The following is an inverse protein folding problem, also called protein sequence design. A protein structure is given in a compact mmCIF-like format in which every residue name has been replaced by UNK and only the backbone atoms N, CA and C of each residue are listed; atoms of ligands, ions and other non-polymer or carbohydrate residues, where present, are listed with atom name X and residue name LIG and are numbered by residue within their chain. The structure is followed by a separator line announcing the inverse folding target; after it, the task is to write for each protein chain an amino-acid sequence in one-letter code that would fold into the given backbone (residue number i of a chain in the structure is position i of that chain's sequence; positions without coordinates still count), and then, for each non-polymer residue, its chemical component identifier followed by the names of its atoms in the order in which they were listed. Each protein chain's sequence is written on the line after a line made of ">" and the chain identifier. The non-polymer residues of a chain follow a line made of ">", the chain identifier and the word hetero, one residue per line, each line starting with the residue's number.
data_IF_912515319149
#
_entry.id   IF_912515319149
#
_cell.length_a   1.000
_cell.length_b   1.000
_cell.length_c   1.000
_cell.angle_alpha   90.00
_cell.angle_beta   90.00
_cell.angle_gamma   90.00
#
_symmetry.space_group_name_H-M   'P 1'
#
loop_
_entity.id
_entity.type
_entity.pdbx_description
1 polymer ?
#
# COMPACT_ATOMS: atom_id res chain seq x y z
N UNK A 6 -8.40 -23.39 -10.91
CA UNK A 6 -7.38 -23.68 -9.88
C UNK A 6 -5.93 -23.77 -10.40
N UNK A 7 -5.46 -22.82 -11.21
CA UNK A 7 -4.18 -22.99 -11.91
C UNK A 7 -3.60 -21.71 -12.55
N UNK A 8 -4.27 -21.26 -13.61
CA UNK A 8 -3.96 -19.98 -14.27
C UNK A 8 -5.23 -19.15 -14.49
N UNK A 9 -5.05 -17.85 -14.71
CA UNK A 9 -6.18 -17.01 -15.16
C UNK A 9 -5.86 -16.04 -16.30
N UNK A 10 -6.87 -15.72 -17.10
CA UNK A 10 -6.71 -14.71 -18.13
C UNK A 10 -7.12 -13.36 -17.58
N UNK A 11 -6.30 -12.36 -17.86
CA UNK A 11 -6.39 -11.08 -17.18
C UNK A 11 -6.77 -9.92 -18.08
N UNK A 12 -7.62 -9.01 -17.61
CA UNK A 12 -7.82 -7.75 -18.31
C UNK A 12 -7.39 -6.57 -17.45
N UNK A 13 -6.22 -6.01 -17.72
CA UNK A 13 -5.67 -4.97 -16.87
C UNK A 13 -6.41 -3.64 -17.05
N UNK A 14 -6.57 -2.90 -15.97
CA UNK A 14 -7.37 -1.68 -16.03
C UNK A 14 -6.51 -0.46 -15.84
N UNK A 15 -5.21 -0.64 -15.68
CA UNK A 15 -4.35 0.48 -15.33
C UNK A 15 -4.25 1.49 -16.44
N UNK A 16 -4.50 1.07 -17.67
CA UNK A 16 -4.43 2.03 -18.77
C UNK A 16 -5.64 2.99 -18.86
N UNK A 17 -6.76 2.60 -18.26
CA UNK A 17 -7.93 3.49 -18.19
C UNK A 17 -7.72 4.64 -17.18
N UNK A 18 -7.22 5.79 -17.63
CA UNK A 18 -6.89 6.87 -16.70
C UNK A 18 -8.12 7.44 -16.00
N UNK A 19 -9.25 7.34 -16.67
CA UNK A 19 -10.48 7.80 -16.08
C UNK A 19 -10.87 6.93 -14.90
N UNK A 20 -11.01 5.64 -15.16
CA UNK A 20 -11.26 4.68 -14.10
C UNK A 20 -10.21 4.81 -13.02
N UNK A 21 -8.95 4.94 -13.42
CA UNK A 21 -7.85 4.95 -12.46
C UNK A 21 -7.96 6.09 -11.46
N UNK A 22 -8.34 7.26 -11.95
CA UNK A 22 -8.53 8.40 -11.09
C UNK A 22 -9.49 8.10 -9.96
N UNK A 23 -10.59 7.46 -10.26
CA UNK A 23 -11.59 7.23 -9.23
C UNK A 23 -11.19 6.10 -8.30
N UNK A 24 -10.37 5.20 -8.80
CA UNK A 24 -9.98 4.00 -8.08
C UNK A 24 -8.87 4.33 -7.07
N UNK A 25 -8.03 5.28 -7.44
CA UNK A 25 -7.03 5.79 -6.53
C UNK A 25 -7.68 6.67 -5.47
N UNK A 26 -8.66 7.46 -5.88
CA UNK A 26 -9.40 8.24 -4.91
C UNK A 26 -10.09 7.33 -3.90
N UNK A 27 -10.60 6.17 -4.34
CA UNK A 27 -11.25 5.28 -3.39
C UNK A 27 -10.22 4.67 -2.46
N UNK A 28 -9.12 4.17 -3.02
CA UNK A 28 -8.03 3.63 -2.22
C UNK A 28 -7.48 4.69 -1.27
N UNK A 29 -7.45 5.93 -1.73
CA UNK A 29 -6.97 7.01 -0.89
C UNK A 29 -7.88 7.19 0.32
N UNK A 30 -9.19 7.09 0.13
CA UNK A 30 -10.11 7.16 1.24
C UNK A 30 -9.88 6.05 2.25
N UNK A 31 -9.42 4.88 1.78
CA UNK A 31 -9.18 3.78 2.69
C UNK A 31 -8.02 4.16 3.59
N UNK A 32 -6.95 4.65 2.98
CA UNK A 32 -5.74 5.05 3.69
C UNK A 32 -6.03 6.18 4.68
N UNK A 33 -6.87 7.13 4.28
CA UNK A 33 -7.26 8.25 5.10
C UNK A 33 -8.00 7.84 6.36
N UNK A 34 -8.74 6.73 6.30
CA UNK A 34 -9.53 6.30 7.46
C UNK A 34 -8.64 5.47 8.36
N UNK A 35 -7.43 5.20 7.87
CA UNK A 35 -6.49 4.34 8.55
C UNK A 35 -6.93 2.90 8.77
N UNK A 36 -7.19 2.17 7.69
CA UNK A 36 -7.60 0.77 7.82
C UNK A 36 -6.46 -0.22 7.60
N UNK A 37 -6.45 -1.30 8.38
CA UNK A 37 -5.47 -2.36 8.20
C UNK A 37 -5.78 -3.08 6.91
N UNK A 38 -5.33 -2.53 5.78
CA UNK A 38 -5.49 -3.23 4.50
C UNK A 38 -4.39 -2.92 3.51
N UNK A 39 -4.10 -3.93 2.70
CA UNK A 39 -3.09 -3.90 1.65
C UNK A 39 -3.76 -3.56 0.32
N UNK A 40 -3.48 -2.35 -0.18
CA UNK A 40 -3.97 -1.91 -1.49
C UNK A 40 -3.49 -2.77 -2.64
N UNK A 41 -4.32 -2.96 -3.65
CA UNK A 41 -3.87 -3.56 -4.89
C UNK A 41 -3.20 -2.53 -5.78
N UNK A 42 -2.07 -2.90 -6.38
CA UNK A 42 -1.31 -1.97 -7.24
C UNK A 42 -1.64 -2.05 -8.76
N UNK A 43 -1.99 -3.22 -9.26
CA UNK A 43 -2.33 -3.33 -10.68
C UNK A 43 -3.73 -3.87 -10.81
N UNK A 44 -4.71 -2.97 -10.76
CA UNK A 44 -6.13 -3.33 -10.84
C UNK A 44 -6.38 -4.02 -12.16
N UNK A 45 -7.24 -5.03 -12.14
CA UNK A 45 -7.50 -5.85 -13.31
C UNK A 45 -8.77 -6.62 -13.07
N UNK A 46 -9.33 -7.17 -14.14
CA UNK A 46 -10.51 -7.99 -14.04
C UNK A 46 -10.17 -9.35 -14.60
N UNK A 47 -10.36 -10.39 -13.79
CA UNK A 47 -10.08 -11.74 -14.21
C UNK A 47 -11.20 -12.18 -15.15
N UNK A 48 -10.86 -12.64 -16.36
CA UNK A 48 -11.90 -12.99 -17.32
C UNK A 48 -12.26 -14.46 -17.26
N UNK A 49 -11.31 -15.30 -16.89
CA UNK A 49 -11.56 -16.72 -16.67
C UNK A 49 -10.38 -17.40 -15.98
N UNK A 50 -10.66 -18.51 -15.32
CA UNK A 50 -9.60 -19.31 -14.72
C UNK A 50 -9.46 -20.57 -15.55
N UNK A 51 -8.26 -21.08 -15.65
CA UNK A 51 -8.10 -22.31 -16.41
C UNK A 51 -7.10 -23.27 -15.80
N UNK A 52 -7.33 -24.57 -16.03
CA UNK A 52 -6.35 -25.57 -15.68
C UNK A 52 -5.48 -25.87 -16.92
N UNK A 53 -4.27 -25.31 -16.90
CA UNK A 53 -3.36 -25.32 -18.04
C UNK A 53 -2.01 -25.94 -17.69
N UNK A 54 -1.48 -26.78 -18.56
CA UNK A 54 -0.09 -27.26 -18.43
C UNK A 54 0.78 -26.33 -19.26
N UNK A 55 2.07 -26.22 -18.93
CA UNK A 55 2.97 -25.24 -19.57
C UNK A 55 3.15 -25.42 -21.08
N UNK A 56 2.66 -26.56 -21.59
CA UNK A 56 2.64 -26.87 -23.02
C UNK A 56 1.29 -26.53 -23.66
N UNK A 57 0.42 -25.86 -22.90
CA UNK A 57 -0.83 -25.35 -23.43
C UNK A 57 -0.79 -23.83 -23.56
N UNK A 58 0.31 -23.24 -23.09
CA UNK A 58 0.59 -21.83 -23.26
C UNK A 58 0.41 -21.36 -24.70
N UNK A 59 0.96 -22.11 -25.65
CA UNK A 59 0.87 -21.71 -27.04
C UNK A 59 -0.58 -21.62 -27.47
N UNK A 60 -1.40 -22.55 -26.99
CA UNK A 60 -2.80 -22.59 -27.39
C UNK A 60 -3.64 -21.56 -26.65
N UNK A 61 -3.13 -21.10 -25.52
CA UNK A 61 -3.81 -20.04 -24.78
C UNK A 61 -3.55 -18.73 -25.51
N UNK A 62 -2.27 -18.44 -25.81
CA UNK A 62 -1.89 -17.23 -26.54
C UNK A 62 -2.72 -17.09 -27.82
N UNK A 63 -2.99 -18.21 -28.47
CA UNK A 63 -3.74 -18.21 -29.72
C UNK A 63 -5.23 -17.85 -29.54
N UNK A 64 -5.79 -18.20 -28.38
CA UNK A 64 -7.20 -17.93 -28.07
C UNK A 64 -7.36 -16.47 -27.73
N UNK A 65 -6.48 -16.01 -26.84
CA UNK A 65 -6.39 -14.61 -26.48
C UNK A 65 -6.29 -13.76 -27.75
N UNK A 66 -5.41 -14.17 -28.65
CA UNK A 66 -5.20 -13.44 -29.90
C UNK A 66 -6.43 -13.50 -30.79
N UNK A 67 -7.23 -14.54 -30.62
CA UNK A 67 -8.33 -14.78 -31.52
C UNK A 67 -9.46 -13.89 -31.13
N UNK A 68 -9.51 -13.57 -29.85
CA UNK A 68 -10.46 -12.62 -29.28
C UNK A 68 -10.05 -11.18 -29.67
N UNK A 69 -8.80 -10.82 -29.35
CA UNK A 69 -8.20 -9.54 -29.72
C UNK A 69 -8.44 -9.15 -31.17
N UNK A 70 -8.55 -10.15 -32.03
CA UNK A 70 -8.82 -9.90 -33.44
C UNK A 70 -10.26 -9.46 -33.64
N UNK A 71 -11.14 -9.88 -32.74
CA UNK A 71 -12.56 -9.56 -32.85
C UNK A 71 -12.95 -8.60 -31.71
N UNK A 72 -11.98 -7.85 -31.21
CA UNK A 72 -12.23 -6.96 -30.08
C UNK A 72 -13.35 -5.95 -30.37
N UNK A 73 -13.52 -5.59 -31.63
CA UNK A 73 -14.60 -4.68 -32.02
C UNK A 73 -16.02 -5.24 -31.75
N UNK A 74 -16.13 -6.54 -31.52
CA UNK A 74 -17.45 -7.12 -31.27
C UNK A 74 -17.90 -6.90 -29.84
N UNK A 75 -17.01 -6.37 -29.01
CA UNK A 75 -17.23 -6.28 -27.57
C UNK A 75 -17.20 -4.83 -27.13
N UNK A 76 -17.16 -3.94 -28.10
CA UNK A 76 -17.13 -2.52 -27.82
C UNK A 76 -18.39 -2.08 -27.10
N UNK A 77 -18.22 -1.22 -26.11
CA UNK A 77 -19.32 -0.91 -25.25
C UNK A 77 -18.82 -0.20 -24.02
N UNK A 78 -19.45 -0.48 -22.90
CA UNK A 78 -19.18 0.24 -21.68
C UNK A 78 -18.84 -0.74 -20.62
N UNK A 79 -17.68 -0.55 -20.01
CA UNK A 79 -17.36 -1.27 -18.81
C UNK A 79 -17.93 -0.39 -17.70
N UNK A 80 -18.85 -0.93 -16.89
CA UNK A 80 -19.35 -0.16 -15.75
C UNK A 80 -18.92 -0.73 -14.42
N UNK A 81 -18.26 0.12 -13.63
CA UNK A 81 -17.75 -0.25 -12.30
C UNK A 81 -18.62 0.36 -11.20
N UNK A 82 -19.15 -0.48 -10.32
CA UNK A 82 -19.95 0.02 -9.21
C UNK A 82 -20.00 -0.91 -7.99
N UNK A 83 -20.73 -0.47 -6.96
CA UNK A 83 -21.02 -1.28 -5.77
C UNK A 83 -19.80 -1.76 -4.99
N UNK A 84 -19.02 -0.82 -4.41
CA UNK A 84 -17.92 -1.33 -3.59
C UNK A 84 -18.45 -2.08 -2.37
N UNK A 85 -18.14 -3.37 -2.30
CA UNK A 85 -18.73 -4.24 -1.31
C UNK A 85 -17.71 -5.27 -0.84
N UNK A 86 -17.98 -5.90 0.29
CA UNK A 86 -17.02 -6.90 0.75
C UNK A 86 -17.29 -8.21 0.04
N UNK A 87 -16.23 -8.86 -0.41
CA UNK A 87 -16.33 -10.16 -1.04
C UNK A 87 -15.21 -10.96 -0.41
N UNK A 88 -15.53 -11.68 0.66
CA UNK A 88 -14.54 -12.36 1.49
C UNK A 88 -13.80 -11.39 2.37
N UNK A 89 -12.48 -11.34 2.17
CA UNK A 89 -11.62 -10.40 2.89
C UNK A 89 -11.27 -9.16 2.06
N UNK A 90 -11.53 -9.19 0.76
CA UNK A 90 -11.19 -8.06 -0.10
C UNK A 90 -12.34 -7.07 -0.28
N UNK A 91 -12.02 -5.79 -0.46
CA UNK A 91 -12.99 -4.82 -0.91
C UNK A 91 -12.89 -4.82 -2.44
N UNK A 92 -14.06 -4.80 -3.08
CA UNK A 92 -14.21 -5.29 -4.43
C UNK A 92 -15.28 -4.47 -5.14
N UNK A 93 -15.03 -4.16 -6.42
CA UNK A 93 -15.97 -3.46 -7.27
C UNK A 93 -16.68 -4.48 -8.17
N UNK A 94 -17.97 -4.29 -8.43
CA UNK A 94 -18.67 -5.13 -9.41
C UNK A 94 -18.32 -4.65 -10.81
N UNK A 95 -18.02 -5.56 -11.73
CA UNK A 95 -17.76 -5.13 -13.11
C UNK A 95 -18.77 -5.65 -14.16
N UNK A 96 -19.24 -4.76 -15.02
CA UNK A 96 -20.17 -5.14 -16.05
C UNK A 96 -19.72 -4.68 -17.43
N UNK A 97 -19.84 -5.58 -18.42
CA UNK A 97 -19.47 -5.26 -19.79
C UNK A 97 -18.49 -6.23 -20.39
N UNK A 98 -18.19 -7.31 -19.67
CA UNK A 98 -17.25 -8.30 -20.16
C UNK A 98 -17.97 -9.63 -20.36
N UNK A 99 -19.29 -9.61 -20.37
CA UNK A 99 -20.09 -10.84 -20.34
C UNK A 99 -19.90 -11.71 -21.60
N UNK A 100 -20.08 -11.12 -22.78
CA UNK A 100 -19.81 -11.85 -24.03
C UNK A 100 -18.35 -12.23 -24.23
N UNK A 101 -17.45 -11.26 -24.11
CA UNK A 101 -16.00 -11.50 -24.06
C UNK A 101 -15.68 -12.72 -23.17
N UNK A 102 -16.33 -12.84 -22.02
CA UNK A 102 -16.06 -13.98 -21.16
C UNK A 102 -16.55 -15.27 -21.81
N UNK A 103 -17.81 -15.28 -22.23
CA UNK A 103 -18.41 -16.46 -22.87
C UNK A 103 -17.57 -16.92 -24.05
N UNK A 104 -17.29 -15.97 -24.93
CA UNK A 104 -16.57 -16.26 -26.14
C UNK A 104 -15.17 -16.83 -25.90
N UNK A 105 -14.37 -16.17 -25.06
CA UNK A 105 -13.00 -16.65 -24.89
C UNK A 105 -13.00 -17.99 -24.20
N UNK A 106 -14.09 -18.31 -23.52
CA UNK A 106 -14.19 -19.61 -22.88
C UNK A 106 -14.40 -20.68 -23.96
N UNK A 107 -15.40 -20.46 -24.83
CA UNK A 107 -15.64 -21.33 -25.99
C UNK A 107 -14.38 -21.55 -26.83
N UNK A 108 -13.71 -20.46 -27.21
CA UNK A 108 -12.46 -20.56 -27.94
C UNK A 108 -11.50 -21.47 -27.19
N UNK A 109 -11.18 -21.15 -25.94
CA UNK A 109 -10.26 -21.93 -25.11
C UNK A 109 -10.57 -23.43 -25.01
N UNK A 110 -11.83 -23.81 -25.12
CA UNK A 110 -12.20 -25.20 -24.95
C UNK A 110 -11.92 -26.02 -26.22
N UNK A 111 -12.38 -25.56 -27.37
CA UNK A 111 -11.99 -26.22 -28.62
C UNK A 111 -10.46 -26.16 -28.87
N UNK A 112 -9.77 -25.23 -28.23
CA UNK A 112 -8.32 -25.26 -28.18
C UNK A 112 -7.84 -26.28 -27.14
N UNK A 113 -8.79 -27.03 -26.59
CA UNK A 113 -8.46 -28.05 -25.60
C UNK A 113 -7.98 -27.56 -24.24
N UNK A 114 -8.25 -26.30 -23.91
CA UNK A 114 -8.02 -25.79 -22.56
C UNK A 114 -9.30 -25.82 -21.71
N UNK A 115 -9.19 -26.37 -20.51
CA UNK A 115 -10.32 -26.43 -19.57
C UNK A 115 -10.34 -25.13 -18.78
N UNK A 116 -11.44 -24.38 -18.92
CA UNK A 116 -11.53 -23.07 -18.30
C UNK A 116 -12.89 -22.85 -17.65
N UNK A 117 -12.94 -21.88 -16.74
CA UNK A 117 -14.13 -21.52 -15.98
C UNK A 117 -14.42 -22.50 -14.85
N UNK A 118 -15.59 -22.32 -14.23
CA UNK A 118 -16.14 -23.24 -13.24
C UNK A 118 -17.61 -23.42 -13.57
N UNK A 119 -18.25 -24.42 -12.94
CA UNK A 119 -19.66 -24.70 -13.18
C UNK A 119 -20.52 -23.64 -12.49
N UNK A 120 -19.99 -23.14 -11.37
CA UNK A 120 -20.60 -22.05 -10.60
C UNK A 120 -20.70 -20.80 -11.46
N UNK A 121 -21.72 -19.98 -11.18
CA UNK A 121 -21.95 -18.77 -11.96
C UNK A 121 -20.72 -17.85 -11.90
N UNK A 122 -20.32 -17.32 -13.06
CA UNK A 122 -19.18 -16.39 -13.10
C UNK A 122 -19.67 -14.99 -12.76
N UNK A 123 -19.05 -14.40 -11.75
CA UNK A 123 -19.34 -13.02 -11.38
C UNK A 123 -18.02 -12.26 -11.34
N UNK A 124 -17.86 -11.31 -12.27
CA UNK A 124 -16.64 -10.52 -12.52
C UNK A 124 -16.48 -9.36 -11.53
N UNK A 125 -15.30 -9.24 -10.94
CA UNK A 125 -15.04 -8.17 -10.00
C UNK A 125 -13.70 -7.50 -10.21
N UNK A 126 -13.54 -6.34 -9.58
CA UNK A 126 -12.28 -5.62 -9.57
C UNK A 126 -11.88 -5.42 -8.13
N UNK A 127 -10.75 -5.98 -7.74
CA UNK A 127 -10.33 -5.90 -6.35
C UNK A 127 -9.67 -4.56 -6.00
N UNK A 128 -10.20 -3.89 -4.96
CA UNK A 128 -9.66 -2.61 -4.49
C UNK A 128 -8.54 -2.78 -3.44
N UNK A 129 -8.75 -3.69 -2.49
CA UNK A 129 -7.85 -3.84 -1.34
C UNK A 129 -8.17 -5.10 -0.59
N UNK A 130 -7.16 -5.76 -0.03
CA UNK A 130 -7.40 -6.95 0.79
C UNK A 130 -7.14 -6.67 2.27
N UNK A 131 -8.09 -7.03 3.12
CA UNK A 131 -7.94 -6.79 4.55
C UNK A 131 -7.32 -8.00 5.27
N UNK A 132 -7.05 -7.80 6.56
CA UNK A 132 -6.34 -8.77 7.40
C UNK A 132 -7.28 -9.85 7.93
N UNK A 133 -8.49 -9.45 8.29
CA UNK A 133 -9.47 -10.39 8.84
C UNK A 133 -10.93 -9.93 8.65
N UNK A 134 -11.52 -10.33 7.53
CA UNK A 134 -12.96 -10.21 7.25
C UNK A 134 -13.61 -8.91 7.75
N UNK A 135 -13.03 -7.76 7.39
CA UNK A 135 -13.41 -6.47 7.95
C UNK A 135 -14.82 -5.98 7.59
N UNK A 136 -14.97 -4.66 7.56
CA UNK A 136 -16.29 -4.08 7.46
C UNK A 136 -16.44 -3.15 6.26
N UNK A 137 -17.63 -3.18 5.69
CA UNK A 137 -17.98 -2.29 4.60
C UNK A 137 -18.62 -1.04 5.17
N UNK A 138 -17.81 -0.03 5.43
CA UNK A 138 -18.36 1.28 5.67
C UNK A 138 -19.13 1.65 4.38
N UNK A 139 -20.04 2.61 4.45
CA UNK A 139 -20.79 3.01 3.27
C UNK A 139 -19.90 3.54 2.16
N UNK A 140 -19.16 2.63 1.52
CA UNK A 140 -18.26 2.98 0.44
C UNK A 140 -19.06 3.26 -0.84
N UNK A 141 -18.61 4.21 -1.64
CA UNK A 141 -19.38 4.63 -2.80
C UNK A 141 -18.54 4.89 -4.05
N UNK A 142 -18.76 4.06 -5.06
CA UNK A 142 -17.99 4.14 -6.29
C UNK A 142 -18.90 3.94 -7.50
N UNK A 143 -18.80 4.84 -8.47
CA UNK A 143 -19.41 4.60 -9.76
C UNK A 143 -18.55 5.11 -10.91
N UNK A 144 -18.32 4.24 -11.88
CA UNK A 144 -17.64 4.69 -13.08
C UNK A 144 -18.03 3.90 -14.32
N UNK A 145 -18.06 4.61 -15.46
CA UNK A 145 -18.35 4.04 -16.77
C UNK A 145 -17.18 4.33 -17.72
N UNK A 146 -16.40 3.31 -18.08
CA UNK A 146 -15.34 3.45 -19.09
C UNK A 146 -15.87 3.03 -20.46
N UNK A 147 -15.64 3.88 -21.48
CA UNK A 147 -15.89 3.36 -22.83
C UNK A 147 -14.81 2.34 -23.22
N UNK A 148 -15.25 1.19 -23.72
CA UNK A 148 -14.37 0.12 -24.16
C UNK A 148 -14.49 -0.02 -25.67
N UNK A 149 -13.60 0.63 -26.39
CA UNK A 149 -13.62 0.61 -27.84
C UNK A 149 -12.16 0.55 -28.29
N UNK A 150 -11.87 -0.09 -29.42
CA UNK A 150 -10.51 0.04 -29.96
C UNK A 150 -10.41 1.25 -30.88
N UNK A 151 -9.27 1.94 -30.85
CA UNK A 151 -9.00 3.13 -31.67
C UNK A 151 -8.92 2.86 -33.17
N UNK A 152 -8.89 3.92 -33.98
CA UNK A 152 -8.69 3.79 -35.43
C UNK A 152 -7.60 4.72 -35.99
N UNK A 153 -7.32 5.80 -35.27
CA UNK A 153 -6.28 6.74 -35.66
C UNK A 153 -5.15 6.65 -34.64
N UNK A 154 -5.00 5.44 -34.10
CA UNK A 154 -3.90 5.15 -33.21
C UNK A 154 -3.49 3.72 -33.48
N UNK A 155 -2.49 3.58 -34.34
CA UNK A 155 -2.00 2.27 -34.77
C UNK A 155 -0.97 1.80 -33.74
N UNK A 156 -0.74 2.65 -32.75
CA UNK A 156 0.15 2.38 -31.62
C UNK A 156 -0.54 1.46 -30.61
N UNK A 157 -1.84 1.24 -30.84
CA UNK A 157 -2.69 0.37 -30.01
C UNK A 157 -2.40 0.49 -28.53
N UNK A 158 -2.56 -0.61 -27.80
CA UNK A 158 -2.41 -0.55 -26.35
C UNK A 158 -2.25 -1.94 -25.73
N UNK A 159 -2.76 -2.07 -24.50
CA UNK A 159 -2.70 -3.32 -23.77
C UNK A 159 -4.01 -4.11 -23.96
N UNK A 160 -4.15 -5.18 -23.18
CA UNK A 160 -5.30 -6.05 -23.30
C UNK A 160 -5.01 -7.36 -22.62
N UNK A 161 -5.78 -8.38 -23.00
CA UNK A 161 -5.72 -9.71 -22.39
C UNK A 161 -4.31 -10.29 -22.25
N UNK A 162 -4.11 -11.01 -21.14
CA UNK A 162 -2.81 -11.55 -20.71
C UNK A 162 -3.06 -12.84 -19.98
N UNK A 163 -2.14 -13.79 -20.10
CA UNK A 163 -2.25 -15.03 -19.35
C UNK A 163 -1.29 -14.98 -18.17
N UNK A 164 -1.79 -15.06 -16.94
CA UNK A 164 -0.89 -14.98 -15.77
C UNK A 164 -0.93 -16.18 -14.81
N UNK A 165 0.18 -16.35 -14.09
CA UNK A 165 0.43 -17.49 -13.22
C UNK A 165 -0.29 -17.42 -11.85
N UNK A 166 -0.80 -18.57 -11.42
CA UNK A 166 -1.47 -18.74 -10.10
C UNK A 166 -2.90 -18.21 -10.10
N UNK B 5 27.32 -2.54 13.89
CA UNK B 5 27.06 -1.11 13.81
C UNK B 5 26.23 -0.80 12.57
N UNK B 6 24.94 -0.45 12.75
CA UNK B 6 24.21 -0.49 14.02
C UNK B 6 23.67 -1.88 14.30
N UNK B 7 22.43 -1.99 14.75
CA UNK B 7 21.97 -3.22 15.41
C UNK B 7 20.52 -3.19 15.94
N UNK B 8 20.29 -2.45 17.04
CA UNK B 8 18.94 -2.15 17.51
C UNK B 8 18.76 -0.64 17.42
N UNK B 9 17.67 -0.14 17.99
CA UNK B 9 17.52 1.30 18.17
C UNK B 9 16.42 1.58 19.18
N UNK B 10 16.43 2.78 19.74
CA UNK B 10 15.38 3.18 20.67
C UNK B 10 14.37 3.98 19.88
N UNK B 11 13.10 3.61 20.05
CA UNK B 11 12.05 4.10 19.19
C UNK B 11 11.04 4.94 19.96
N UNK B 12 10.49 5.96 19.31
CA UNK B 12 9.36 6.70 19.87
C UNK B 12 8.16 6.56 18.92
N UNK B 13 7.18 5.74 19.30
CA UNK B 13 5.97 5.47 18.51
C UNK B 13 5.07 6.68 18.44
N UNK B 14 4.56 7.01 17.25
CA UNK B 14 3.72 8.19 17.10
C UNK B 14 2.24 7.83 16.93
N UNK B 15 1.96 6.53 16.84
CA UNK B 15 0.60 6.03 16.61
C UNK B 15 -0.41 6.49 17.67
N UNK B 16 0.11 6.83 18.86
CA UNK B 16 -0.70 7.31 19.97
C UNK B 16 -1.23 8.72 19.75
N UNK B 17 -0.51 9.53 18.99
CA UNK B 17 -0.92 10.92 18.80
C UNK B 17 -2.05 11.04 17.76
N UNK B 18 -3.29 10.89 18.19
CA UNK B 18 -4.42 10.95 17.27
C UNK B 18 -4.45 12.26 16.47
N UNK B 19 -3.83 13.30 17.02
CA UNK B 19 -3.73 14.56 16.31
C UNK B 19 -2.79 14.45 15.14
N UNK B 20 -1.65 13.79 15.37
CA UNK B 20 -0.62 13.66 14.35
C UNK B 20 -1.09 12.68 13.27
N UNK B 21 -1.72 11.60 13.72
CA UNK B 21 -2.21 10.55 12.83
C UNK B 21 -3.16 11.10 11.78
N UNK B 22 -4.07 11.98 12.19
CA UNK B 22 -5.01 12.61 11.28
C UNK B 22 -4.37 13.19 10.04
N UNK B 23 -3.37 14.03 10.21
CA UNK B 23 -2.77 14.70 9.06
C UNK B 23 -1.71 13.81 8.41
N UNK B 24 -1.26 12.80 9.14
CA UNK B 24 -0.26 11.87 8.63
C UNK B 24 -0.91 10.95 7.59
N UNK B 25 -2.01 10.31 7.97
CA UNK B 25 -2.80 9.53 7.03
C UNK B 25 -3.33 10.37 5.86
N UNK B 26 -3.71 11.62 6.13
CA UNK B 26 -4.08 12.53 5.06
C UNK B 26 -2.96 12.72 4.03
N UNK B 27 -1.72 12.87 4.49
CA UNK B 27 -0.60 13.00 3.56
C UNK B 27 -0.34 11.70 2.81
N UNK B 28 -0.46 10.57 3.50
CA UNK B 28 -0.32 9.27 2.85
C UNK B 28 -1.46 9.04 1.84
N UNK B 29 -2.67 9.42 2.23
CA UNK B 29 -3.81 9.34 1.33
C UNK B 29 -3.54 10.16 0.07
N UNK B 30 -2.89 11.31 0.22
CA UNK B 30 -2.55 12.14 -0.92
C UNK B 30 -1.55 11.47 -1.85
N UNK B 31 -0.60 10.75 -1.28
CA UNK B 31 0.40 10.06 -2.09
C UNK B 31 -0.28 9.06 -2.98
N UNK B 32 -1.34 8.44 -2.44
CA UNK B 32 -2.08 7.44 -3.18
C UNK B 32 -2.81 8.05 -4.38
N UNK B 33 -3.59 9.11 -4.13
CA UNK B 33 -4.28 9.84 -5.20
C UNK B 33 -3.39 10.19 -6.42
N UNK B 34 -2.15 10.58 -6.17
CA UNK B 34 -1.22 10.93 -7.26
C UNK B 34 -0.81 9.68 -8.04
N UNK B 35 -0.92 8.52 -7.40
CA UNK B 35 -0.58 7.27 -8.06
C UNK B 35 0.90 7.03 -8.14
N UNK B 36 1.63 7.46 -7.11
CA UNK B 36 3.08 7.25 -7.00
C UNK B 36 3.39 5.80 -6.63
N UNK B 37 4.52 5.27 -7.10
CA UNK B 37 4.90 3.91 -6.73
C UNK B 37 5.57 3.91 -5.38
N UNK B 38 4.78 3.81 -4.31
CA UNK B 38 5.33 3.91 -2.96
C UNK B 38 4.85 2.81 -2.01
N UNK B 39 5.69 2.50 -1.03
CA UNK B 39 5.29 1.69 0.10
C UNK B 39 4.99 2.62 1.28
N UNK B 40 3.78 2.58 1.80
CA UNK B 40 3.41 3.45 2.89
C UNK B 40 3.91 2.90 4.22
N UNK B 41 4.46 3.78 5.03
CA UNK B 41 4.92 3.40 6.36
C UNK B 41 3.72 3.12 7.25
N UNK B 42 3.69 1.93 7.85
CA UNK B 42 2.51 1.49 8.58
C UNK B 42 2.47 1.97 10.03
N UNK B 43 3.61 1.91 10.71
CA UNK B 43 3.66 2.30 12.13
C UNK B 43 4.61 3.46 12.31
N UNK B 44 4.09 4.68 12.13
CA UNK B 44 4.92 5.88 12.16
C UNK B 44 5.64 6.07 13.50
N UNK B 45 6.92 6.39 13.44
CA UNK B 45 7.73 6.55 14.63
C UNK B 45 8.92 7.48 14.39
N UNK B 46 9.65 7.81 15.46
CA UNK B 46 10.89 8.55 15.38
C UNK B 46 11.97 7.75 16.08
N UNK B 47 13.03 7.38 15.37
CA UNK B 47 14.15 6.70 16.00
C UNK B 47 14.99 7.68 16.83
N UNK B 48 14.85 7.61 18.16
CA UNK B 48 15.62 8.43 19.10
C UNK B 48 17.15 8.19 19.06
N UNK B 49 17.59 6.94 18.96
CA UNK B 49 19.01 6.65 18.78
C UNK B 49 19.26 5.24 18.27
N UNK B 50 20.20 5.08 17.36
CA UNK B 50 20.64 3.74 16.99
C UNK B 50 21.57 3.19 18.08
N UNK B 51 21.65 1.89 18.19
CA UNK B 51 22.50 1.26 19.18
C UNK B 51 23.30 0.14 18.52
N UNK B 52 24.50 -0.10 19.05
CA UNK B 52 25.22 -1.34 18.76
C UNK B 52 25.35 -2.11 20.06
N UNK B 53 24.48 -3.09 20.25
CA UNK B 53 24.27 -3.68 21.57
C UNK B 53 24.30 -5.22 21.49
N UNK B 54 24.83 -5.88 22.52
CA UNK B 54 24.72 -7.33 22.64
C UNK B 54 23.56 -7.63 23.59
N UNK B 55 22.93 -8.79 23.46
CA UNK B 55 21.75 -9.11 24.27
C UNK B 55 22.01 -9.04 25.79
N UNK B 56 23.24 -9.26 26.21
CA UNK B 56 23.55 -9.13 27.64
C UNK B 56 23.63 -7.65 28.10
N UNK B 57 23.22 -6.73 27.24
CA UNK B 57 23.15 -5.33 27.63
C UNK B 57 21.73 -4.78 27.57
N UNK B 58 20.77 -5.64 27.26
CA UNK B 58 19.37 -5.24 27.23
C UNK B 58 18.91 -4.56 28.52
N UNK B 59 19.32 -5.10 29.67
CA UNK B 59 18.89 -4.53 30.93
C UNK B 59 19.34 -3.08 31.06
N UNK B 60 20.57 -2.78 30.65
CA UNK B 60 21.10 -1.42 30.68
C UNK B 60 20.20 -0.47 29.91
N UNK B 61 19.88 -0.86 28.68
CA UNK B 61 18.95 -0.09 27.86
C UNK B 61 17.62 0.15 28.60
N UNK B 62 17.09 -0.88 29.25
CA UNK B 62 15.86 -0.73 30.04
C UNK B 62 15.99 0.41 31.04
N UNK B 63 17.02 0.32 31.88
CA UNK B 63 17.29 1.33 32.89
C UNK B 63 17.55 2.70 32.27
N UNK B 64 18.20 2.71 31.11
CA UNK B 64 18.42 3.97 30.40
C UNK B 64 17.07 4.57 30.07
N UNK B 65 16.22 3.77 29.42
CA UNK B 65 14.86 4.18 29.09
C UNK B 65 14.11 4.51 30.37
N UNK B 66 14.17 3.61 31.35
CA UNK B 66 13.58 3.83 32.65
C UNK B 66 13.94 5.19 33.25
N UNK B 67 15.21 5.56 33.16
CA UNK B 67 15.64 6.83 33.72
C UNK B 67 14.93 8.02 33.05
N UNK B 68 14.88 8.04 31.73
CA UNK B 68 14.25 9.11 30.97
C UNK B 68 12.77 9.19 31.29
N UNK B 69 12.10 8.05 31.26
CA UNK B 69 10.68 8.01 31.59
C UNK B 69 10.39 8.64 32.94
N UNK B 70 11.13 8.25 33.97
CA UNK B 70 10.95 8.83 35.30
C UNK B 70 11.00 10.36 35.30
N UNK B 71 12.03 10.94 34.71
CA UNK B 71 12.23 12.39 34.66
C UNK B 71 11.56 12.98 33.40
N UNK B 72 10.38 12.47 33.04
CA UNK B 72 9.80 12.79 31.73
C UNK B 72 9.38 14.24 31.61
N UNK B 73 8.93 14.80 32.73
CA UNK B 73 8.47 16.20 32.76
C UNK B 73 9.54 17.18 32.26
N UNK B 74 10.81 16.77 32.33
CA UNK B 74 11.92 17.63 31.89
C UNK B 74 11.88 17.82 30.39
N UNK B 75 11.37 16.81 29.69
CA UNK B 75 11.42 16.78 28.24
C UNK B 75 10.09 17.20 27.65
N UNK B 76 9.24 17.80 28.48
CA UNK B 76 7.99 18.34 27.97
C UNK B 76 8.32 19.57 27.10
N UNK B 77 7.37 19.90 26.23
CA UNK B 77 7.61 20.91 25.24
C UNK B 77 6.87 20.51 23.98
N UNK B 78 7.04 21.27 22.91
CA UNK B 78 6.33 20.98 21.68
C UNK B 78 7.20 20.16 20.75
N UNK B 79 6.57 19.15 20.14
CA UNK B 79 7.16 18.39 19.05
C UNK B 79 6.58 18.93 17.74
N UNK B 80 7.43 19.33 16.80
CA UNK B 80 6.91 19.78 15.52
C UNK B 80 7.36 18.94 14.33
N UNK B 81 6.39 18.65 13.46
CA UNK B 81 6.60 17.91 12.22
C UNK B 81 6.31 18.84 11.06
N UNK B 82 7.22 18.87 10.08
CA UNK B 82 7.18 19.84 8.99
C UNK B 82 8.16 19.47 7.88
N UNK B 83 8.16 20.28 6.84
CA UNK B 83 9.09 20.11 5.71
C UNK B 83 9.22 18.67 5.20
N UNK B 84 8.19 18.15 4.52
CA UNK B 84 8.37 16.87 3.84
C UNK B 84 9.49 17.01 2.82
N UNK B 85 10.26 15.95 2.60
CA UNK B 85 11.34 15.97 1.62
C UNK B 85 11.92 14.59 1.48
N UNK B 86 12.70 14.39 0.43
CA UNK B 86 13.36 13.11 0.22
C UNK B 86 14.57 12.91 1.13
N UNK B 87 14.87 11.64 1.42
CA UNK B 87 16.08 11.27 2.13
C UNK B 87 16.54 9.99 1.48
N UNK B 88 17.12 10.12 0.30
CA UNK B 88 17.40 8.95 -0.51
C UNK B 88 16.08 8.49 -1.08
N UNK B 89 15.75 7.22 -0.92
CA UNK B 89 14.50 6.69 -1.44
C UNK B 89 13.26 6.86 -0.53
N UNK B 90 13.39 7.56 0.61
CA UNK B 90 12.25 7.73 1.53
C UNK B 90 11.70 9.17 1.60
N UNK B 91 10.39 9.32 1.49
CA UNK B 91 9.76 10.61 1.81
C UNK B 91 9.68 10.72 3.32
N UNK B 92 10.07 11.88 3.85
CA UNK B 92 10.33 11.98 5.29
C UNK B 92 9.94 13.33 5.88
N UNK B 93 9.52 13.33 7.13
CA UNK B 93 9.16 14.55 7.86
C UNK B 93 10.28 14.98 8.83
N UNK B 94 10.41 16.28 9.06
CA UNK B 94 11.41 16.83 9.99
C UNK B 94 10.80 16.89 11.39
N UNK B 95 11.45 16.26 12.36
CA UNK B 95 10.94 16.31 13.73
C UNK B 95 11.81 17.17 14.63
N UNK B 96 11.19 17.94 15.52
CA UNK B 96 11.91 18.88 16.36
C UNK B 96 11.26 18.98 17.74
N UNK B 97 12.05 18.67 18.78
CA UNK B 97 11.57 18.73 20.15
C UNK B 97 12.08 17.54 20.94
N UNK B 98 12.96 16.77 20.33
CA UNK B 98 13.46 15.54 20.94
C UNK B 98 14.95 15.65 21.16
N UNK B 99 15.52 16.84 20.95
CA UNK B 99 16.99 17.00 20.98
C UNK B 99 17.53 16.78 22.38
N UNK B 100 16.84 17.36 23.36
CA UNK B 100 17.24 17.21 24.74
C UNK B 100 17.10 15.76 25.21
N UNK B 101 15.94 15.14 24.95
CA UNK B 101 15.73 13.74 25.29
C UNK B 101 16.75 12.84 24.59
N UNK B 102 17.15 13.23 23.37
CA UNK B 102 18.11 12.44 22.62
C UNK B 102 19.47 12.45 23.28
N UNK B 103 20.03 13.63 23.53
CA UNK B 103 21.40 13.72 24.06
C UNK B 103 21.55 13.20 25.49
N UNK B 104 20.49 13.29 26.29
CA UNK B 104 20.46 12.70 27.62
C UNK B 104 20.56 11.20 27.58
N UNK B 105 19.69 10.57 26.79
CA UNK B 105 19.63 9.12 26.76
C UNK B 105 20.88 8.57 26.08
N UNK B 106 21.60 9.42 25.36
CA UNK B 106 22.84 8.94 24.76
C UNK B 106 23.95 8.96 25.78
N UNK B 107 23.92 9.95 26.66
CA UNK B 107 24.88 10.00 27.77
C UNK B 107 24.69 8.77 28.64
N UNK B 108 23.53 8.68 29.27
CA UNK B 108 23.17 7.51 30.08
C UNK B 108 23.59 6.21 29.41
N UNK B 109 23.28 6.06 28.13
CA UNK B 109 23.62 4.84 27.44
C UNK B 109 25.14 4.60 27.41
N UNK B 110 25.91 5.63 27.09
CA UNK B 110 27.35 5.47 27.10
C UNK B 110 27.89 5.29 28.52
N UNK B 111 27.28 5.96 29.50
CA UNK B 111 27.70 5.76 30.89
C UNK B 111 27.39 4.34 31.39
N UNK B 112 26.53 3.62 30.65
CA UNK B 112 26.25 2.22 30.95
C UNK B 112 26.99 1.31 29.98
N UNK B 113 27.84 1.92 29.17
CA UNK B 113 28.67 1.14 28.27
C UNK B 113 27.88 0.63 27.10
N UNK B 114 26.92 1.44 26.66
CA UNK B 114 26.17 1.15 25.46
C UNK B 114 26.60 2.11 24.36
N UNK B 115 27.17 1.57 23.30
CA UNK B 115 27.55 2.38 22.16
C UNK B 115 26.26 2.86 21.48
N UNK B 116 26.08 4.18 21.42
CA UNK B 116 24.79 4.73 21.04
C UNK B 116 24.84 5.83 19.99
N UNK B 117 25.97 5.99 19.30
CA UNK B 117 26.10 7.07 18.31
C UNK B 117 25.83 8.47 18.93
N UNK B 118 26.91 9.20 19.25
CA UNK B 118 26.76 10.51 19.88
C UNK B 118 26.66 11.62 18.83
N UNK B 119 27.76 11.87 18.11
CA UNK B 119 27.82 12.82 16.99
C UNK B 119 26.99 14.11 17.11
N UNK B 122 23.19 13.68 14.11
CA UNK B 122 21.84 13.14 14.36
C UNK B 122 20.73 14.09 13.91
N UNK B 123 20.05 13.69 12.83
CA UNK B 123 18.88 14.42 12.32
C UNK B 123 17.59 13.61 12.51
N UNK B 124 16.71 14.10 13.41
CA UNK B 124 15.49 13.37 13.78
C UNK B 124 14.39 13.52 12.70
N UNK B 125 14.05 12.41 12.05
CA UNK B 125 12.99 12.44 11.04
C UNK B 125 11.87 11.45 11.30
N UNK B 126 10.83 11.52 10.46
CA UNK B 126 9.73 10.57 10.48
C UNK B 126 9.50 10.02 9.08
N UNK B 127 9.63 8.70 8.89
CA UNK B 127 9.43 8.11 7.57
C UNK B 127 7.94 8.01 7.21
N UNK B 128 7.61 8.44 5.98
CA UNK B 128 6.23 8.46 5.51
C UNK B 128 6.00 7.40 4.45
N UNK B 129 6.73 7.48 3.35
CA UNK B 129 6.64 6.47 2.32
C UNK B 129 8.00 6.12 1.73
N UNK B 130 8.18 4.86 1.34
CA UNK B 130 9.35 4.43 0.60
C UNK B 130 9.04 4.39 -0.90
N UNK B 131 9.64 5.28 -1.68
CA UNK B 131 9.43 5.25 -3.13
C UNK B 131 10.38 4.21 -3.74
N UNK B 132 9.93 3.56 -4.82
CA UNK B 132 10.75 2.55 -5.50
C UNK B 132 12.02 3.16 -6.10
N UNK B 133 11.86 4.28 -6.81
CA UNK B 133 12.98 5.01 -7.38
C UNK B 133 13.17 6.38 -6.70
N UNK B 139 7.01 19.04 -3.29
CA UNK B 139 6.39 20.20 -2.68
C UNK B 139 5.06 19.83 -2.05
N UNK B 140 5.14 19.14 -0.90
CA UNK B 140 4.01 18.38 -0.38
C UNK B 140 3.20 19.06 0.73
N UNK B 141 3.86 19.86 1.55
CA UNK B 141 3.24 20.52 2.69
C UNK B 141 2.78 19.60 3.84
N UNK B 142 3.24 19.93 5.05
CA UNK B 142 2.83 19.26 6.28
C UNK B 142 3.25 20.13 7.48
N UNK B 143 2.38 20.21 8.48
CA UNK B 143 2.72 20.86 9.73
C UNK B 143 1.82 20.36 10.87
N UNK B 144 2.43 19.74 11.88
CA UNK B 144 1.72 19.47 13.13
C UNK B 144 2.59 19.85 14.33
N UNK B 145 1.99 20.60 15.25
CA UNK B 145 2.66 21.03 16.48
C UNK B 145 2.02 20.25 17.62
N UNK B 146 2.77 19.33 18.21
CA UNK B 146 2.21 18.43 19.23
C UNK B 146 2.70 18.75 20.62
N UNK B 147 1.77 19.10 21.51
CA UNK B 147 2.11 19.24 22.93
C UNK B 147 2.50 17.87 23.46
N UNK B 148 3.77 17.65 23.72
CA UNK B 148 4.22 16.38 24.29
C UNK B 148 3.60 16.19 25.70
N UNK B 149 3.75 17.19 26.58
CA UNK B 149 3.24 17.17 27.98
C UNK B 149 3.30 15.79 28.70
N UNK B 150 2.39 15.57 29.65
CA UNK B 150 2.27 14.27 30.32
C UNK B 150 0.94 13.61 30.00
N UNK B 159 4.78 7.68 28.98
CA UNK B 159 5.74 6.64 28.66
C UNK B 159 5.50 5.99 27.30
N UNK B 160 6.29 6.40 26.29
CA UNK B 160 6.34 5.68 25.02
C UNK B 160 7.76 5.53 24.48
N UNK B 161 8.51 4.53 24.92
CA UNK B 161 9.84 4.28 24.38
C UNK B 161 10.15 2.77 24.40
N UNK B 162 10.65 2.26 23.27
CA UNK B 162 10.84 0.83 23.08
C UNK B 162 12.24 0.54 22.66
N UNK B 163 12.80 -0.54 23.17
CA UNK B 163 13.95 -1.12 22.49
C UNK B 163 13.37 -1.97 21.37
N UNK B 164 13.77 -1.68 20.15
CA UNK B 164 13.36 -2.54 19.05
C UNK B 164 14.60 -2.95 18.24
N UNK B 165 14.56 -4.19 17.75
CA UNK B 165 15.68 -4.80 17.02
C UNK B 165 15.53 -4.53 15.53
N UNK B 166 16.65 -4.41 14.82
CA UNK B 166 16.57 -4.26 13.38
C UNK B 166 16.59 -5.64 12.70
N UNK B 167 15.55 -5.92 11.89
CA UNK B 167 14.47 -4.97 11.68
C UNK B 167 13.22 -5.59 11.05
#
# INVERSE_FOLDING_TARGET
>A
AFADKPNHFINFPLAQFSGFMGKYLKLQSQLVEMGLDCKLQKAPHVSITLLDIKADQYKQVEFAIQEIIDDLAAYEGDIVFDNPHMLGRCLVLDVRGFEELHEDIVEILRRRGCTADQSRHWIPHCTVAQFDEERETKGMQFYHKEPFYLKHNNLLTDAGLELVKIGSSKIDGFYCSELSVWCGERLCYKPPTPKFSDGSGSHHHHHH
>B
AFADKPNHFINFPLAQFSGFMGKYLKLQSQLVEMGLDCKLQKAPHVSITLLDIKADQYKQVEFAIQEIIDDLAAYEGDIVFDNPHMLGRCLVLDVRGFEELHEDIVEILRRRGCTADQSRHWIPHCTVAQFDEERETKGMQFYHKEPFYLKHNNLLTDAGLELVKIGSSKIDGFYCSELSVWCGERLCYKPPTPKFSDGSGSHHHHHH
#
